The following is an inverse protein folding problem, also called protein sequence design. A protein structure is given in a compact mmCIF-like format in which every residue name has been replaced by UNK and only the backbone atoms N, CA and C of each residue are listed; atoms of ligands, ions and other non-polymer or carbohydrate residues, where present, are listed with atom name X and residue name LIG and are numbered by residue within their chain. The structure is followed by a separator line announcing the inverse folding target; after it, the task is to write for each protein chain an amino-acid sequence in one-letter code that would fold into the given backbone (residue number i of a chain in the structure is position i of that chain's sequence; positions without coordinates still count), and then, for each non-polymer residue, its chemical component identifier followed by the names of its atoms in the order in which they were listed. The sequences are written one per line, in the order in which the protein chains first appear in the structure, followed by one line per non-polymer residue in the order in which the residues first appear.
data_IF_343119529788
#
_entry.id   IF_343119529788
#
_cell.length_a   1.000
_cell.length_b   1.000
_cell.length_c   1.000
_cell.angle_alpha   90.00
_cell.angle_beta   90.00
_cell.angle_gamma   90.00
#
_symmetry.space_group_name_H-M   'P 1'
#
loop_
_entity.id
_entity.type
_entity.pdbx_description
1 polymer ?
#
# COMPACT_ATOMS: atom_id res chain seq x y z
N UNK A 1 -17.99 5.15 8.16
CA UNK A 1 -16.52 4.05 7.66
C UNK A 1 -16.35 3.58 9.13
N UNK A 2 -16.05 1.73 9.18
CA UNK A 2 -15.52 1.47 10.32
C UNK A 2 -13.98 1.13 10.04
N UNK A 3 -13.54 1.52 11.35
CA UNK A 3 -11.67 1.61 10.82
C UNK A 3 -11.37 0.14 11.87
N UNK A 4 -10.41 -0.47 10.96
CA UNK A 4 -9.96 -1.39 11.57
C UNK A 4 -8.71 -1.45 11.61
N UNK A 5 -7.63 -1.07 12.84
CA UNK A 5 -6.04 -1.15 12.68
C UNK A 5 -5.73 -2.43 12.75
N UNK A 6 -4.99 -3.18 12.21
CA UNK A 6 -3.89 -4.32 11.89
C UNK A 6 -3.09 -4.49 12.32
N UNK A 7 -2.36 -4.91 13.44
CA UNK A 7 -0.90 -5.26 13.81
C UNK A 7 -0.05 -6.07 12.90
N UNK A 8 0.92 -5.84 12.27
CA UNK A 8 1.92 -6.38 11.73
C UNK A 8 1.97 -7.98 11.82
N UNK A 9 2.37 -9.00 11.47
CA UNK A 9 3.00 -10.34 11.20
C UNK A 9 3.68 -10.83 10.27
N UNK A 10 5.09 -10.69 9.72
CA UNK A 10 5.76 -11.32 8.71
C UNK A 10 5.89 -12.96 9.05
N UNK A 11 5.56 -13.41 7.72
CA UNK A 11 4.63 -13.71 6.58
C UNK A 11 3.59 -14.46 5.89
N UNK A 12 2.99 -14.08 5.59
CA UNK A 12 1.61 -14.82 4.95
C UNK A 12 1.01 -15.45 5.91
N UNK A 13 1.16 -14.79 7.17
CA UNK A 13 0.02 -15.25 8.52
C UNK A 13 -1.21 -14.78 7.98
N UNK A 14 -2.23 -15.51 7.98
CA UNK A 14 -3.69 -15.22 7.35
C UNK A 14 -4.06 -14.34 8.49
N UNK A 15 -4.15 -13.34 8.83
CA UNK A 15 -5.30 -12.62 9.74
C UNK A 15 -6.49 -12.58 9.62
N UNK A 16 -7.12 -12.58 10.52
CA UNK A 16 -8.60 -12.40 11.01
C UNK A 16 -9.47 -11.34 9.94
N UNK A 17 -10.69 -11.99 9.24
CA UNK A 17 -11.57 -11.40 8.91
C UNK A 17 -11.66 -10.18 8.97
N UNK A 18 -11.95 -8.95 8.58
CA UNK A 18 -12.04 -8.04 8.62
C UNK A 18 -13.25 -7.05 7.88
N UNK A 19 -14.06 -6.72 8.12
CA UNK A 19 -15.39 -5.72 7.53
C UNK A 19 -14.72 -4.59 6.81
N UNK A 20 -14.45 -4.18 6.04
CA UNK A 20 -14.32 -3.36 5.10
C UNK A 20 -12.49 -2.46 6.05
N UNK A 21 -11.91 -2.54 4.71
CA UNK A 21 -10.19 -2.48 5.04
C UNK A 21 -9.59 -1.37 4.27
N UNK A 22 -9.89 0.09 5.51
CA UNK A 22 -8.46 0.26 5.66
C UNK A 22 -7.46 0.00 6.41
N UNK A 23 -6.10 -0.39 5.79
CA UNK A 23 -4.92 -0.77 6.05
C UNK A 23 -3.97 0.44 6.53
N UNK A 24 -4.01 0.62 7.60
CA UNK A 24 -2.50 1.57 7.93
C UNK A 24 -2.17 0.59 8.60
N UNK A 25 -0.12 1.05 8.12
CA UNK A 25 1.11 0.88 8.27
C UNK A 25 1.23 1.66 9.43
N UNK A 26 1.48 1.39 11.07
CA UNK A 26 2.17 1.94 12.06
C UNK A 26 3.34 0.59 12.08
N UNK A 27 4.49 0.79 11.59
CA UNK A 27 5.44 -0.43 11.96
C UNK A 27 6.39 -0.14 12.58
N UNK A 28 6.75 -0.81 13.98
CA UNK A 28 7.22 -0.49 14.84
C UNK A 28 8.62 -0.93 14.59
N UNK A 29 8.77 -1.64 13.31
CA UNK A 29 10.16 -2.29 12.76
C UNK A 29 10.15 -1.94 11.17
N UNK A 30 10.75 -1.14 10.65
CA UNK A 30 10.85 -0.81 9.55
C UNK A 30 11.45 -1.59 8.45
N UNK A 31 10.82 -2.80 7.50
CA UNK A 31 11.84 -3.48 6.63
C UNK A 31 12.49 -3.03 5.86
N UNK A 32 13.90 -3.32 5.90
CA UNK A 32 14.83 -2.73 4.57
C UNK A 32 14.97 -3.63 3.78
N UNK A 33 14.15 -4.90 3.11
CA UNK A 33 13.84 -5.51 2.11
C UNK A 33 12.47 -6.00 1.89
N UNK A 34 11.94 -6.18 0.80
CA UNK A 34 10.83 -6.67 0.59
C UNK A 34 10.01 -7.86 0.66
N UNK A 35 9.33 -7.18 1.66
CA UNK A 35 8.57 -8.09 2.67
C UNK A 35 7.33 -7.91 2.42
N UNK A 36 6.93 -9.89 2.07
CA UNK A 36 5.43 -9.48 1.46
C UNK A 36 4.24 -9.60 2.60
N UNK A 37 3.23 -8.77 2.71
CA UNK A 37 1.84 -9.01 3.50
C UNK A 37 0.40 -9.67 2.57
N UNK A 38 0.11 -10.42 3.79
CA UNK A 38 -1.23 -10.97 3.08
C UNK A 38 -2.67 -11.19 3.92
N UNK A 39 -3.62 -10.49 3.53
CA UNK A 39 -4.47 -10.24 4.27
C UNK A 39 -6.33 -10.98 3.96
N UNK A 40 -6.66 -11.88 4.85
CA UNK A 40 -8.25 -12.27 3.87
C UNK A 40 -9.34 -11.76 4.71
N UNK A 41 -10.26 -11.16 3.43
CA UNK A 41 -11.48 -10.54 4.05
C UNK A 41 -12.44 -11.37 3.29
N UNK A 42 -13.97 -11.28 3.81
CA UNK A 42 -14.85 -11.54 3.28
C UNK A 42 -15.97 -10.17 2.64
N UNK A 43 -16.40 -9.97 2.28
CA UNK A 43 -16.41 -8.69 1.62
C UNK A 43 -18.02 -8.70 2.50
N UNK A 44 -18.63 -7.32 2.55
CA UNK A 44 -19.87 -7.19 3.10
C UNK A 44 -20.87 -6.51 2.05
N UNK A 45 -20.40 -5.26 1.73
CA UNK A 45 -20.47 -4.70 0.18
C UNK A 45 -20.47 -4.84 -1.00
N UNK A 46 -21.01 -4.30 -1.54
CA UNK A 46 -21.07 -4.63 -3.49
C UNK A 46 -19.34 -3.74 -3.71
N UNK A 47 -19.01 -3.10 -2.86
CA UNK A 47 -17.44 -2.32 -3.27
C UNK A 47 -16.65 -2.44 -1.66
N UNK A 48 -15.74 -2.16 -2.33
CA UNK A 48 -14.43 -2.37 -1.29
C UNK A 48 -13.30 -1.51 -2.30
N UNK A 49 -12.25 -0.89 -0.71
CA UNK A 49 -11.36 0.01 -0.97
C UNK A 49 -10.08 -0.59 -0.09
N UNK A 50 -9.21 -0.59 -1.10
CA UNK A 50 -7.91 -1.07 -0.40
C UNK A 50 -6.87 0.64 -0.48
N UNK A 51 -6.70 0.85 0.91
CA UNK A 51 -6.03 1.94 1.25
C UNK A 51 -4.49 1.46 2.00
N UNK A 52 -3.43 2.14 1.40
CA UNK A 52 -2.35 2.28 2.03
C UNK A 52 -1.96 3.97 2.48
N UNK A 53 -1.71 3.63 4.14
CA UNK A 53 -1.53 5.30 4.59
C UNK A 53 -0.08 4.95 5.21
N UNK A 54 0.73 5.69 4.37
CA UNK A 54 2.45 5.91 4.39
C UNK A 54 2.75 7.10 5.51
N UNK A 55 3.47 6.72 6.50
CA UNK A 55 4.26 7.81 7.25
C UNK A 55 5.55 7.73 6.79
N UNK A 56 6.36 8.91 6.07
CA UNK A 56 8.06 8.92 6.13
C UNK A 56 8.25 8.82 7.52
N UNK A 57 9.40 8.23 7.88
CA UNK A 57 10.56 8.75 8.83
C UNK A 57 10.83 10.09 9.31
N UNK A 58 10.55 10.22 10.38
CA UNK A 58 11.11 11.60 11.17
C UNK A 58 12.19 11.39 11.29
N UNK A 59 12.93 10.15 11.30
CA UNK A 59 14.54 10.04 11.74
C UNK A 59 15.59 10.96 10.88
N UNK A 60 16.87 10.81 10.98
CA UNK A 60 17.88 11.74 10.37
C UNK A 60 17.96 11.19 8.80
N UNK A 61 18.03 9.61 9.13
CA UNK A 61 17.56 9.03 7.68
C UNK A 61 16.39 9.04 7.22
N UNK A 62 15.75 9.91 5.88
CA UNK A 62 14.35 9.96 5.60
C UNK A 62 14.24 8.88 4.56
N UNK A 63 13.34 8.07 5.33
CA UNK A 63 13.58 6.46 4.68
C UNK A 63 11.64 6.87 3.82
N UNK A 64 11.76 6.24 2.76
CA UNK A 64 10.60 6.30 1.94
C UNK A 64 10.11 4.49 2.09
N UNK A 65 9.11 4.49 1.48
CA UNK A 65 7.77 3.49 1.35
C UNK A 65 8.32 3.19 0.55
N UNK A 66 8.53 1.72 -0.18
CA UNK A 66 8.25 1.23 -2.09
C UNK A 66 7.43 0.07 -1.68
N UNK A 67 6.48 0.63 -2.20
CA UNK A 67 4.98 -0.96 -2.67
C UNK A 67 4.84 -1.70 -4.01
N UNK A 68 5.20 -2.64 -3.95
CA UNK A 68 5.15 -3.46 -5.24
C UNK A 68 4.33 -4.65 -5.32
N UNK A 69 3.38 -4.95 -6.57
CA UNK A 69 2.91 -6.60 -6.60
C UNK A 69 1.54 -6.21 -5.82
N UNK A 70 0.75 -5.29 -5.79
CA UNK A 70 -0.52 -5.13 -5.08
C UNK A 70 -1.13 -6.49 -5.95
N UNK A 71 -2.07 -7.35 -5.27
CA UNK A 71 -3.14 -8.12 -5.83
C UNK A 71 -4.42 -8.15 -4.93
N UNK A 72 -5.38 -7.81 -5.05
CA UNK A 72 -6.60 -8.51 -4.40
C UNK A 72 -6.87 -10.21 -4.96
N UNK A 73 -7.30 -11.09 -4.79
CA UNK A 73 -7.70 -12.13 -4.98
C UNK A 73 -9.01 -12.45 -4.66
N UNK A 74 -9.90 -12.57 -6.02
CA UNK A 74 -11.48 -13.14 -5.52
C UNK A 74 -11.11 -14.72 -5.44
N UNK A 75 -11.03 -15.39 -4.29
CA UNK A 75 -10.95 -16.46 -4.14
C UNK A 75 -11.93 -17.70 -4.62
N UNK A 76 -13.48 -16.99 -4.90
CA UNK A 76 -14.35 -17.81 -5.57
C UNK A 76 -14.12 -18.02 -6.88
N UNK A 77 -14.00 -16.82 -7.88
CA UNK A 77 -13.05 -17.03 -8.88
C UNK A 77 -11.84 -16.44 -9.14
N UNK A 78 -11.02 -16.83 -8.39
CA UNK A 78 -9.17 -16.99 -8.78
C UNK A 78 -9.24 -15.82 -9.86
N UNK A 79 -9.86 -14.80 -9.74
CA UNK A 79 -9.25 -13.57 -10.28
C UNK A 79 -8.64 -12.17 -9.45
N UNK A 80 -7.83 -11.63 -9.92
CA UNK A 80 -7.14 -10.43 -9.68
C UNK A 80 -8.21 -8.95 -9.76
N UNK A 81 -8.98 -8.49 -8.72
CA UNK A 81 -9.95 -7.72 -8.83
C UNK A 81 -9.37 -6.12 -8.89
N UNK A 82 -8.00 -6.08 -8.54
CA UNK A 82 -7.43 -4.37 -8.91
C UNK A 82 -6.85 -4.79 -10.46
N UNK A 83 -6.90 -3.27 -10.65
CA UNK A 83 -6.43 -2.38 -11.92
C UNK A 83 -4.82 -2.05 -11.68
N UNK A 84 -4.15 -2.58 -12.32
CA UNK A 84 -2.46 -2.37 -12.20
C UNK A 84 -1.84 -1.95 -11.10
N UNK A 85 -2.16 -3.44 -10.43
CA UNK A 85 -1.49 -3.32 -9.06
C UNK A 85 -0.35 -3.62 -8.75
N UNK A 86 0.66 -4.08 -10.15
CA UNK A 86 1.97 -4.08 -9.59
C UNK A 86 3.12 -2.63 -10.40
N UNK A 87 1.67 -2.21 -10.79
CA UNK A 87 2.74 -0.87 -11.54
C UNK A 87 4.00 -0.89 -12.86
N UNK A 88 2.94 -2.22 -13.10
CA UNK A 88 4.41 -2.34 -14.46
C UNK A 88 3.78 -1.20 -15.55
N UNK A 89 3.06 -0.91 -15.65
CA UNK A 89 2.29 0.02 -16.77
C UNK A 89 2.72 1.49 -16.85
N UNK A 90 3.75 1.93 -15.53
CA UNK A 90 4.40 3.24 -15.11
C UNK A 90 3.06 4.24 -14.96
N UNK A 91 2.03 3.80 -14.39
CA UNK A 91 1.01 5.31 -14.28
C UNK A 91 0.40 4.37 -13.40
N UNK A 92 -0.29 5.49 -13.09
CA UNK A 92 -1.70 5.10 -11.63
C UNK A 92 -2.64 4.91 -12.09
N UNK A 93 -3.19 4.44 -13.13
CA UNK A 93 -3.95 4.03 -13.88
C UNK A 93 -5.16 2.99 -12.47
N UNK A 94 -6.09 3.51 -12.29
CA UNK A 94 -6.97 2.29 -11.29
C UNK A 94 -6.96 3.10 -9.88
N UNK A 95 -5.87 3.62 -9.63
CA UNK A 95 -5.04 4.18 -8.67
C UNK A 95 -4.88 5.82 -8.09
N UNK A 96 -5.16 6.31 -7.24
CA UNK A 96 -5.57 7.63 -6.34
C UNK A 96 -4.55 7.48 -5.36
N UNK A 97 -3.83 8.97 -5.52
CA UNK A 97 -2.92 9.13 -4.32
C UNK A 97 -3.27 10.29 -3.86
N UNK A 98 -2.95 11.27 -2.85
CA UNK A 98 -2.96 12.12 -2.18
C UNK A 98 -2.28 12.06 -0.87
N UNK A 99 -1.53 13.18 -0.42
CA UNK A 99 -0.83 13.54 0.47
C UNK A 99 -1.99 14.50 1.65
N UNK A 100 -2.11 14.02 3.33
CA UNK A 100 -2.67 14.90 3.83
C UNK A 100 -2.61 16.49 4.64
N UNK A 101 -2.14 17.46 3.95
CA UNK A 101 -2.58 18.80 4.15
C UNK A 101 -1.10 19.06 4.97
N UNK A 102 -1.01 21.18 4.51
CA UNK A 102 -1.52 21.67 3.85
C UNK A 102 -0.53 22.88 3.17
N UNK A 103 -0.71 23.33 2.31
CA UNK A 103 -0.37 24.28 1.33
C UNK A 103 1.16 24.07 0.98
N UNK A 104 2.11 22.99 1.20
CA UNK A 104 3.14 22.89 0.90
C UNK A 104 3.74 21.55 0.16
N UNK A 105 2.36 20.70 -0.16
CA UNK A 105 2.39 20.09 -1.20
C UNK A 105 2.42 20.60 -2.39
N UNK A 106 3.51 21.26 -2.41
CA UNK A 106 3.98 22.26 -4.22
C UNK A 106 3.77 20.96 -5.13
N UNK A 107 3.93 21.27 -6.51
CA UNK A 107 3.92 20.36 -7.55
C UNK A 107 5.22 19.09 -7.35
N UNK A 108 4.97 18.31 -6.80
CA UNK A 108 5.78 17.15 -6.77
C UNK A 108 5.90 16.04 -5.74
N UNK A 109 5.15 16.96 -4.28
CA UNK A 109 5.33 15.84 -3.38
C UNK A 109 4.49 14.34 -3.09
N UNK A 110 3.55 14.01 -3.55
CA UNK A 110 2.57 12.89 -3.85
C UNK A 110 3.82 11.62 -4.28
N UNK A 111 3.23 10.64 -3.70
CA UNK A 111 3.67 9.48 -4.01
C UNK A 111 3.97 9.27 -5.74
N UNK A 112 4.91 8.61 -6.09
CA UNK A 112 4.92 8.81 -7.37
C UNK A 112 5.25 7.33 -7.60
N UNK A 113 5.99 7.08 -9.25
CA UNK A 113 6.20 5.70 -9.49
C UNK A 113 7.45 6.06 -9.69
N UNK A 114 8.45 4.85 -9.18
CA UNK A 114 10.14 5.21 -9.36
C UNK A 114 10.20 3.26 -10.18
N UNK A 115 11.13 3.30 -10.82
CA UNK A 115 11.98 2.23 -11.74
C UNK A 115 12.75 1.20 -11.24
N UNK A 116 13.26 1.80 -9.79
CA UNK A 116 14.10 1.48 -8.90
C UNK A 116 14.23 2.07 -7.35
N UNK A 117 14.15 1.25 -6.61
CA UNK A 117 14.48 0.00 -6.43
C UNK A 117 13.71 -1.14 -6.16
N UNK A 118 13.25 -1.45 -7.42
CA UNK A 118 11.74 -2.13 -7.56
C UNK A 118 11.89 -3.68 -7.33
N UNK A 119 10.56 -4.37 -6.96
CA UNK A 119 10.70 -5.89 -6.28
C UNK A 119 11.33 -6.75 -7.97
N UNK A 120 10.27 -6.64 -8.78
CA UNK A 120 9.54 -7.25 -9.80
C UNK A 120 9.08 -6.74 -10.98
N UNK A 121 8.61 -6.00 -11.02
CA UNK A 121 8.12 -5.10 -11.96
C UNK A 121 8.75 -3.94 -12.31
N UNK A 122 9.30 -3.52 -13.80
CA UNK A 122 9.14 -1.95 -14.38
C UNK A 122 9.31 -1.01 -13.38
N UNK A 123 8.30 -0.74 -12.77
CA UNK A 123 7.96 0.71 -11.66
C UNK A 123 6.85 -0.13 -10.43
N UNK A 124 7.23 0.66 -9.44
CA UNK A 124 6.50 0.62 -7.97
C UNK A 124 6.66 1.84 -7.56
N UNK A 125 5.54 1.92 -6.87
CA UNK A 125 4.81 2.94 -6.02
C UNK A 125 6.09 3.48 -4.69
N UNK A 126 6.34 4.86 -5.27
CA UNK A 126 7.61 5.37 -3.68
C UNK A 126 6.49 6.35 -2.71
N UNK A 127 6.25 6.02 -1.61
CA UNK A 127 5.96 7.72 -1.14
C UNK A 127 7.10 8.97 -0.96
N UNK A 128 6.31 9.94 -1.12
CA UNK A 128 7.12 11.24 -0.69
C UNK A 128 6.77 12.31 -0.33
N UNK A 129 5.59 12.01 1.41
CA UNK A 129 5.07 12.57 2.30
C UNK A 129 6.32 12.57 2.77
N UNK A 130 7.28 13.46 2.45
CA UNK A 130 8.73 13.49 4.02
C UNK A 130 8.42 14.57 5.67
N UNK A 131 8.96 13.99 6.16
CA UNK A 131 9.48 15.13 7.74
C UNK A 131 8.39 14.27 8.44
N UNK A 132 8.05 13.05 8.22
CA UNK A 132 7.24 11.96 9.32
C UNK A 132 5.79 12.58 10.22
N UNK A 133 5.74 13.89 9.25
CA UNK A 133 4.75 14.73 9.82
C UNK A 133 3.11 14.70 8.95
N UNK A 134 3.44 14.22 8.02
CA UNK A 134 2.67 14.40 6.63
C UNK A 134 2.31 12.48 6.45
N UNK A 135 0.97 12.05 5.41
CA UNK A 135 1.10 10.76 5.31
C UNK A 135 0.29 10.63 4.01
N UNK A 136 1.02 9.93 3.17
CA UNK A 136 1.20 9.67 1.73
C UNK A 136 -0.02 8.54 1.55
N UNK A 137 -1.27 8.65 0.48
CA UNK A 137 -2.68 7.86 1.02
C UNK A 137 -2.02 7.45 -0.89
N UNK A 138 -2.67 5.99 -0.95
CA UNK A 138 -2.19 5.54 -2.05
C UNK A 138 -3.86 4.33 -2.13
N UNK A 139 -4.64 4.47 -2.56
CA UNK A 139 -6.33 3.47 -2.35
C UNK A 139 -6.32 3.62 -4.08
N UNK A 140 -7.07 2.40 -4.30
CA UNK A 140 -7.90 1.65 -5.60
C UNK A 140 -9.66 1.54 -4.95
N UNK A 141 -10.61 1.48 -5.70
CA UNK A 141 -11.70 0.90 -4.89
C UNK A 141 -11.69 -0.09 -6.65
N UNK A 142 -12.66 -1.06 -6.01
CA UNK A 142 -12.92 -2.32 -6.64
C UNK A 142 -14.17 -2.92 -6.55
N UNK A 143 -14.59 -3.68 -7.43
CA UNK A 143 -16.22 -4.05 -7.15
C UNK A 143 -16.22 -5.32 -6.34
N UNK A 144 -16.85 -6.01 -5.26
CA UNK A 144 -16.90 -7.03 -4.33
C UNK A 144 -18.07 -7.34 -4.87
N UNK A 145 -18.39 -9.09 -4.94
CA UNK A 145 -19.70 -9.47 -4.19
C UNK A 145 -19.71 -9.94 -3.05
N UNK A 146 -20.69 -9.47 -2.45
CA UNK A 146 -20.62 -10.01 -0.62
C UNK A 146 -21.23 -11.29 -0.56
N UNK A 147 -20.61 -11.42 0.41
CA UNK A 147 -20.16 -12.94 0.69
C UNK A 147 -19.02 -13.60 0.60
N UNK A 148 -18.28 -13.28 -0.80
CA UNK A 148 -17.04 -13.61 -1.48
C UNK A 148 -16.24 -13.26 -0.57
N UNK A 149 -14.63 -14.26 -0.44
CA UNK A 149 -13.58 -14.39 0.08
C UNK A 149 -12.66 -13.78 -0.63
N UNK A 150 -11.96 -12.74 -0.67
CA UNK A 150 -11.35 -12.13 -0.85
C UNK A 150 -9.57 -12.17 -0.24
N UNK A 151 -8.46 -12.36 -0.55
CA UNK A 151 -6.55 -12.28 -0.38
C UNK A 151 -6.09 -10.59 -1.23
N UNK A 152 -5.94 -9.94 -0.12
CA UNK A 152 -5.22 -9.03 -0.30
C UNK A 152 -3.22 -9.28 0.09
N UNK A 153 -2.86 -9.47 -1.05
CA UNK A 153 -1.04 -9.45 -0.53
C UNK A 153 -0.74 -8.44 -1.40
N UNK A 154 0.49 -8.07 -0.76
CA UNK A 154 1.47 -6.53 -1.47
C UNK A 154 3.06 -7.09 -1.04
N UNK A 155 4.18 -6.45 -1.65
CA UNK A 155 5.36 -6.28 -0.80
C UNK A 155 5.84 -5.21 -0.19
N UNK A 156 5.88 -4.45 0.66
CA UNK A 156 6.86 -3.48 1.16
C UNK A 156 7.98 -3.16 1.39
N UNK A 157 8.90 -2.07 1.37
CA UNK A 157 10.31 -2.28 1.79
C UNK A 157 10.21 -0.62 2.14
N UNK A 158 10.77 -0.02 2.95
CA UNK A 158 11.63 1.24 3.29
C UNK A 158 13.03 1.51 2.26
N UNK A 159 13.56 2.06 2.02
CA UNK A 159 14.68 3.25 1.13
C UNK A 159 15.35 3.90 2.06
N UNK A 160 16.21 4.02 2.21
CA UNK A 160 16.73 5.60 2.48
C UNK A 160 17.19 6.03 1.64
N UNK A 161 16.71 7.74 1.34
CA UNK A 161 17.30 8.54 0.60
C UNK A 161 18.78 8.85 1.10
N UNK A 162 19.33 8.38 0.24
CA UNK A 162 21.04 8.78 -0.31
C UNK A 162 21.86 9.06 1.08
N UNK A 163 21.93 8.27 1.75
CA UNK A 163 23.34 7.68 3.11
C UNK A 163 23.79 6.41 2.64
N UNK A 164 25.04 6.18 2.35
CA UNK A 164 25.32 4.80 2.37
C UNK A 164 25.06 4.33 4.03
N UNK A 165 25.29 3.05 3.97
CA UNK A 165 25.00 2.46 4.79
C UNK A 165 26.10 2.64 5.80
#
# INVERSE_FOLDING_TARGET
LHFILISIAPPCTKTPNVAGAIFSFATASIPLTYTCYSYGFTANDSSSTVTFILTGDSGPAQHYWLIDDVAVNDTTNNTNVLTNGNFDQGTFNGWAQFCATNANCGNGFYGQLTSSPCRSAPYCYMDKCNNGRYYDYLLQSFDTVTGNYYVLSFYIRAYANGGSQ
#
